data_IF_695064574133
#
_entry.id   IF_695064574133
#
_cell.length_a   1.000
_cell.length_b   1.000
_cell.length_c   1.000
_cell.angle_alpha   90.00
_cell.angle_beta   90.00
_cell.angle_gamma   90.00
#
_symmetry.space_group_name_H-M   'P 1'
#
loop_
_entity.id
_entity.type
_entity.pdbx_description
1 polymer ?
#
# COMPACT_ATOMS: atom_id res chain seq x y z
N UNK A 1 -33.03 -8.74 26.46
CA UNK A 1 -32.83 -7.53 26.05
C UNK A 1 -31.69 -6.66 27.34
N UNK A 2 -31.88 -6.92 28.69
CA UNK A 2 -30.49 -6.47 29.60
C UNK A 2 -29.13 -7.08 29.22
N UNK A 3 -29.71 -8.43 28.90
CA UNK A 3 -27.98 -9.29 28.25
C UNK A 3 -27.18 -8.59 27.78
N UNK A 4 -27.94 -8.47 26.35
CA UNK A 4 -26.86 -8.23 25.42
C UNK A 4 -26.37 -6.75 25.12
N UNK A 5 -26.93 -5.79 26.08
CA UNK A 5 -26.53 -4.39 25.99
C UNK A 5 -24.99 -4.56 27.47
N UNK A 6 -25.11 -5.49 27.95
CA UNK A 6 -23.74 -6.01 29.15
C UNK A 6 -22.75 -6.09 28.42
N UNK A 7 -22.97 -7.18 27.31
CA UNK A 7 -22.15 -7.64 26.65
C UNK A 7 -21.63 -6.76 25.45
N UNK A 8 -22.22 -5.80 25.07
CA UNK A 8 -21.39 -4.50 24.31
C UNK A 8 -20.91 -3.64 24.67
N UNK A 9 -21.36 -3.32 26.35
CA UNK A 9 -20.46 -2.50 26.45
C UNK A 9 -19.05 -3.89 27.69
N UNK A 10 -19.17 -5.12 28.08
CA UNK A 10 -17.51 -5.14 28.03
C UNK A 10 -17.18 -5.35 27.11
N UNK A 11 -17.75 -5.69 25.64
CA UNK A 11 -16.32 -5.93 23.99
C UNK A 11 -16.04 -4.26 23.90
N UNK A 12 -16.64 -3.12 24.55
CA UNK A 12 -16.09 -2.14 24.10
C UNK A 12 -15.49 -1.87 25.19
N UNK A 13 -15.78 -1.96 26.76
CA UNK A 13 -14.62 -2.31 27.44
C UNK A 13 -13.71 -2.66 27.30
N UNK A 14 -13.56 -3.99 26.55
CA UNK A 14 -12.19 -4.54 25.76
C UNK A 14 -12.04 -3.94 25.03
N UNK A 15 -11.79 -3.12 23.76
CA UNK A 15 -11.59 -2.69 22.94
C UNK A 15 -11.06 -0.85 23.43
N UNK A 16 -11.42 -0.65 24.69
CA UNK A 16 -10.85 0.47 25.01
C UNK A 16 -9.57 0.25 25.75
N UNK A 17 -9.53 -1.06 26.35
CA UNK A 17 -8.17 -1.27 27.25
C UNK A 17 -7.15 -2.59 26.31
N UNK A 18 -7.48 -2.83 25.16
CA UNK A 18 -6.79 -3.23 24.16
C UNK A 18 -6.00 -1.95 24.30
N UNK A 19 -4.15 -1.81 24.90
CA UNK A 19 -2.99 -1.47 24.60
C UNK A 19 -3.34 -1.37 22.84
N UNK A 20 -3.36 -0.48 22.21
CA UNK A 20 -3.20 -0.10 20.48
C UNK A 20 -2.44 -1.79 19.95
N UNK A 21 -2.90 -2.61 19.44
CA UNK A 21 -2.24 -3.25 18.70
C UNK A 21 -1.29 -2.83 17.59
N UNK A 22 -0.29 -2.58 18.43
CA UNK A 22 0.63 -1.71 17.77
C UNK A 22 1.69 -3.18 17.29
N UNK A 23 1.16 -3.22 15.81
CA UNK A 23 1.53 -4.02 14.99
C UNK A 23 2.84 -3.94 14.51
N UNK A 24 4.06 -4.04 15.47
CA UNK A 24 5.41 -3.86 15.23
C UNK A 24 5.60 -4.89 14.38
N UNK A 25 5.09 -4.91 12.85
CA UNK A 25 5.73 -5.69 11.87
C UNK A 25 7.22 -5.41 11.49
N UNK A 26 8.02 -5.86 12.14
CA UNK A 26 8.90 -6.06 11.27
C UNK A 26 9.76 -7.20 10.11
N UNK A 27 8.51 -6.57 9.41
CA UNK A 27 8.89 -7.05 8.26
C UNK A 27 10.05 -6.79 7.86
N UNK A 28 11.03 -7.06 7.10
CA UNK A 28 12.16 -6.41 6.18
C UNK A 28 11.36 -5.70 5.28
N UNK A 29 11.26 -4.52 5.17
CA UNK A 29 10.51 -3.95 4.47
C UNK A 29 11.36 -3.20 3.42
N UNK A 30 11.52 -3.62 2.35
CA UNK A 30 12.43 -2.89 1.60
C UNK A 30 11.57 -1.57 1.43
N UNK A 31 12.22 -0.60 2.17
CA UNK A 31 12.08 0.98 1.88
C UNK A 31 12.42 1.64 0.62
N UNK A 32 13.03 0.88 -0.37
CA UNK A 32 13.90 1.39 -1.40
C UNK A 32 12.47 1.16 -2.77
N UNK A 33 11.81 -0.25 -2.61
CA UNK A 33 11.05 -0.68 -3.23
C UNK A 33 9.15 0.12 -3.19
N UNK A 34 8.96 0.26 -1.43
CA UNK A 34 7.90 0.82 -1.08
C UNK A 34 7.70 2.18 -1.31
N UNK A 35 9.41 3.03 -1.59
CA UNK A 35 9.23 4.51 -2.16
C UNK A 35 9.57 4.82 -3.24
N UNK A 36 9.48 3.74 -4.63
CA UNK A 36 9.65 4.00 -5.38
C UNK A 36 11.24 4.84 -5.35
N UNK A 37 11.94 4.01 -5.21
CA UNK A 37 13.73 4.38 -5.24
C UNK A 37 13.79 5.44 -5.00
N UNK A 38 13.09 6.60 -4.07
CA UNK A 38 13.28 7.73 -3.28
C UNK A 38 14.35 7.35 -2.55
N UNK A 39 14.46 6.73 -1.44
CA UNK A 39 15.59 6.17 -0.54
C UNK A 39 16.95 6.47 -1.17
N UNK A 40 17.06 5.71 -2.34
CA UNK A 40 18.40 5.81 -3.07
C UNK A 40 18.74 6.63 -3.81
N UNK A 41 18.12 7.54 -4.19
CA UNK A 41 17.87 9.55 -4.30
C UNK A 41 18.45 10.30 -3.48
N UNK A 42 17.99 9.57 -2.15
CA UNK A 42 18.47 10.30 -1.20
C UNK A 42 19.60 9.66 -0.56
N UNK A 43 20.21 8.91 -0.66
CA UNK A 43 20.69 8.50 -0.57
C UNK A 43 22.27 8.77 -1.46
N UNK A 44 22.08 8.67 -2.71
CA UNK A 44 22.73 9.55 -3.65
C UNK A 44 23.15 10.75 -3.41
N UNK A 45 22.14 11.90 -2.75
CA UNK A 45 22.36 13.07 -2.57
C UNK A 45 23.14 12.86 -1.59
N UNK A 46 22.86 12.36 -0.52
CA UNK A 46 24.07 12.17 1.09
C UNK A 46 25.30 12.14 0.54
N UNK A 47 25.53 10.83 -0.41
CA UNK A 47 27.07 10.62 -1.28
C UNK A 47 27.52 11.90 -1.54
N UNK A 48 26.99 12.74 -2.63
CA UNK A 48 27.42 13.53 -2.67
C UNK A 48 27.41 15.20 -2.38
N UNK A 49 27.25 14.59 -0.86
CA UNK A 49 27.34 15.72 0.02
C UNK A 49 28.93 15.79 1.16
N UNK A 50 28.99 14.41 0.85
CA UNK A 50 30.08 13.37 1.78
C UNK A 50 31.32 14.15 0.49
N UNK A 51 30.74 13.70 -0.72
CA UNK A 51 32.05 13.60 -1.81
C UNK A 51 32.64 15.12 -1.78
N UNK A 52 31.87 16.28 -1.36
CA UNK A 52 31.71 17.27 -1.54
C UNK A 52 32.99 18.56 -1.02
N UNK A 53 33.06 17.57 1.00
CA UNK A 53 33.54 17.62 1.63
C UNK A 53 34.68 16.71 2.16
N UNK A 54 34.81 15.67 1.28
CA UNK A 54 35.92 14.40 1.70
C UNK A 54 37.54 14.88 0.84
N UNK A 55 37.08 15.95 0.03
CA UNK A 55 38.44 16.47 -0.61
C UNK A 55 39.12 17.33 0.15
N UNK A 56 40.28 16.94 1.33
CA UNK A 56 41.16 17.99 1.91
C UNK A 56 41.51 18.87 1.57
N UNK A 57 40.30 19.65 2.08
CA UNK A 57 40.10 21.48 2.58
C UNK A 57 39.63 21.73 4.09
N UNK A 58 40.10 22.50 4.20
CA UNK A 58 39.74 23.53 5.58
C UNK A 58 38.42 23.87 5.48
N UNK A 59 37.72 23.39 5.87
CA UNK A 59 36.48 23.64 5.64
C UNK A 59 35.93 24.61 6.66
N UNK A 60 35.52 25.92 6.75
CA UNK A 60 35.25 27.37 7.14
C UNK A 60 34.21 26.66 8.35
N UNK A 61 33.97 28.20 9.34
CA UNK A 61 32.79 27.39 9.58
C UNK A 61 31.66 28.08 9.35
N UNK A 62 31.38 28.55 8.54
CA UNK A 62 30.44 29.05 7.73
C UNK A 62 29.76 27.93 6.63
N UNK A 63 30.95 26.75 6.37
CA UNK A 63 30.68 25.92 5.86
C UNK A 63 30.08 24.92 6.22
N UNK A 64 30.37 24.85 7.66
CA UNK A 64 29.98 24.05 8.83
C UNK A 64 28.54 23.97 9.42
N UNK A 65 27.84 25.41 9.08
CA UNK A 65 26.34 26.07 9.38
C UNK A 65 25.47 25.24 7.94
N UNK A 66 26.14 25.44 6.72
CA UNK A 66 25.32 25.08 5.80
C UNK A 66 25.48 23.84 5.30
N UNK A 67 26.28 22.63 6.01
CA UNK A 67 26.16 21.30 6.53
C UNK A 67 25.48 20.81 7.32
N UNK A 68 25.21 21.53 8.34
CA UNK A 68 24.13 21.28 9.07
C UNK A 68 23.14 21.56 8.95
N UNK A 69 22.53 22.89 8.23
CA UNK A 69 21.33 23.15 7.49
C UNK A 69 20.76 22.16 6.28
N UNK A 70 21.84 21.69 6.06
CA UNK A 70 21.25 20.46 4.64
C UNK A 70 21.03 19.33 5.67
N UNK A 71 21.36 18.78 6.73
CA UNK A 71 21.35 17.83 6.91
C UNK A 71 20.47 17.60 7.79
N UNK A 72 19.78 18.55 8.34
CA UNK A 72 18.44 18.73 8.77
C UNK A 72 17.44 18.79 7.74
N UNK A 73 17.37 19.08 6.60
CA UNK A 73 16.55 19.30 5.69
C UNK A 73 16.50 17.66 4.73
N UNK A 74 17.66 17.11 4.68
CA UNK A 74 17.87 15.55 4.49
C UNK A 74 16.95 14.44 5.57
N UNK A 75 17.04 15.07 6.47
CA UNK A 75 16.72 13.88 7.48
C UNK A 75 14.88 14.52 7.23
N UNK A 76 14.38 15.39 7.49
CA UNK A 76 13.21 15.97 6.84
C UNK A 76 12.63 15.15 5.89
N UNK A 77 13.33 14.81 4.83
CA UNK A 77 13.10 14.22 3.50
C UNK A 77 13.23 12.55 3.47
N UNK A 78 13.76 12.40 4.48
CA UNK A 78 14.36 11.08 4.94
C UNK A 78 12.91 10.26 5.82
N UNK A 79 12.17 11.33 6.70
CA UNK A 79 11.11 10.78 7.42
C UNK A 79 9.90 10.87 6.49
N UNK A 80 10.10 11.90 5.62
CA UNK A 80 8.83 11.61 4.91
C UNK A 80 8.78 10.72 3.66
N UNK A 81 9.83 10.29 3.03
CA UNK A 81 10.09 8.91 2.71
C UNK A 81 9.60 7.57 3.31
N UNK A 82 10.30 7.67 4.61
CA UNK A 82 9.82 6.30 4.85
C UNK A 82 8.77 6.35 5.74
N UNK A 83 7.85 7.68 6.04
CA UNK A 83 6.31 7.71 5.93
C UNK A 83 5.81 6.88 4.72
N UNK A 84 5.78 7.73 3.22
CA UNK A 84 5.61 7.50 2.55
C UNK A 84 5.38 5.76 1.95
N UNK A 85 6.56 5.46 2.42
CA UNK A 85 6.57 3.85 2.62
C UNK A 85 5.78 3.20 3.64
N UNK A 86 5.51 3.49 4.31
CA UNK A 86 4.71 3.01 5.40
C UNK A 86 3.03 3.13 4.82
N UNK A 87 2.88 4.36 4.71
CA UNK A 87 1.21 4.04 4.07
C UNK A 87 1.59 3.06 2.67
N UNK A 88 2.50 3.27 1.65
CA UNK A 88 1.80 2.14 0.51
C UNK A 88 1.97 1.13 0.95
N UNK A 89 2.73 0.61 1.77
CA UNK A 89 2.19 -0.99 2.61
C UNK A 89 1.22 -1.24 3.36
N UNK A 90 1.23 -0.24 3.95
CA UNK A 90 -1.25 0.21 4.63
C UNK A 90 -1.90 -0.22 3.23
N UNK A 91 -2.10 0.98 2.38
CA UNK A 91 -2.29 0.59 1.41
C UNK A 91 -2.69 -0.47 0.60
N UNK A 92 -1.49 -0.93 0.26
CA UNK A 92 -1.55 -2.13 -0.37
C UNK A 92 -2.82 -3.62 0.25
N UNK A 93 -1.76 -3.80 1.51
CA UNK A 93 -2.69 -4.44 2.57
C UNK A 93 -4.06 -4.18 2.63
N UNK A 94 -4.17 -2.94 2.27
CA UNK A 94 -6.19 -2.52 2.60
C UNK A 94 -6.91 -3.02 1.36
N UNK A 95 -6.03 -2.87 -0.16
CA UNK A 95 -6.73 -3.56 -1.51
C UNK A 95 -6.78 -4.84 -0.75
N UNK A 96 -6.00 -5.45 -0.88
CA UNK A 96 -6.06 -7.19 -0.32
C UNK A 96 -7.09 -7.34 0.50
N UNK A 97 -7.53 -6.93 1.73
CA UNK A 97 -8.24 -6.84 2.23
C UNK A 97 -9.79 -6.76 2.37
N UNK A 98 -9.75 -5.78 1.04
CA UNK A 98 -10.95 -5.34 0.94
C UNK A 98 -11.37 -6.03 -0.54
N UNK A 99 -10.32 -6.75 -1.13
CA UNK A 99 -10.60 -7.89 -2.12
C UNK A 99 -11.09 -9.05 -1.55
N UNK A 100 -10.24 -9.49 -0.36
CA UNK A 100 -10.79 -10.78 0.27
C UNK A 100 -12.09 -10.86 0.84
N UNK A 101 -12.81 -10.14 1.23
CA UNK A 101 -13.63 -9.39 2.12
C UNK A 101 -14.88 -9.88 0.91
N UNK A 102 -14.48 -9.20 -0.41
CA UNK A 102 -15.91 -8.81 -1.57
C UNK A 102 -16.02 -10.73 -2.34
N UNK A 103 -14.89 -11.35 -1.70
CA UNK A 103 -14.75 -12.79 -2.19
C UNK A 103 -15.53 -13.79 -1.74
N UNK A 104 -14.88 -13.48 -0.30
CA UNK A 104 -15.57 -14.03 0.98
C UNK A 104 -17.32 -14.08 1.12
N UNK A 105 -18.32 -12.47 0.76
CA UNK A 105 -19.38 -12.48 0.49
C UNK A 105 -19.76 -13.05 -0.64
N UNK A 106 -18.88 -12.91 -2.16
CA UNK A 106 -19.32 -13.72 -3.38
C UNK A 106 -19.42 -15.07 -3.41
N UNK A 107 -18.83 -15.57 -2.13
CA UNK A 107 -18.67 -17.47 -2.43
C UNK A 107 -20.16 -17.74 -1.71
N UNK A 108 -20.97 -16.80 -1.03
CA UNK A 108 -21.97 -17.38 -0.47
C UNK A 108 -23.18 -17.42 -1.81
N UNK A 109 -22.79 -16.66 -3.06
CA UNK A 109 -23.37 -16.54 -4.32
C UNK A 109 -22.78 -17.75 -5.17
N UNK A 110 -21.92 -19.11 -4.88
CA UNK A 110 -21.19 -19.42 -5.33
C UNK A 110 -20.43 -19.25 -6.70
N UNK A 111 -20.30 -18.03 -6.50
CA UNK A 111 -18.80 -17.20 -7.08
C UNK A 111 -17.11 -18.34 -6.46
N UNK A 112 -16.21 -18.44 -7.64
CA UNK A 112 -14.77 -18.78 -6.94
C UNK A 112 -13.90 -18.20 -7.62
N UNK A 113 -12.91 -17.91 -6.54
CA UNK A 113 -11.85 -17.35 -7.48
C UNK A 113 -11.18 -18.25 -8.69
N UNK A 114 -10.75 -17.68 -9.98
CA UNK A 114 -10.09 -18.05 -10.93
C UNK A 114 -8.49 -17.78 -11.29
N UNK A 115 -8.49 -16.07 -10.61
CA UNK A 115 -7.07 -15.56 -10.88
C UNK A 115 -7.61 -14.11 -9.84
N UNK A 116 -6.31 -13.74 -8.92
CA UNK A 116 -6.16 -12.74 -8.15
C UNK A 116 -4.58 -12.44 -8.01
N UNK A 117 -4.46 -10.98 -7.95
CA UNK A 117 -3.10 -10.34 -8.04
C UNK A 117 -3.00 -8.83 -7.72
N UNK A 118 -1.77 -8.89 -8.06
CA UNK A 118 -1.34 -7.29 -8.13
C UNK A 118 -1.18 -7.31 -9.63
N UNK A 119 -1.74 -6.27 -10.25
CA UNK A 119 -1.36 -5.93 -11.99
C UNK A 119 0.18 -5.79 -11.78
N UNK A 120 0.52 -6.21 -12.70
CA UNK A 120 2.20 -6.58 -13.20
C UNK A 120 2.90 -7.45 -11.81
N UNK A 121 2.07 -7.52 -10.96
CA UNK A 121 3.02 -7.86 -10.00
C UNK A 121 3.46 -7.15 -9.09
N UNK A 122 3.07 -6.05 -9.03
CA UNK A 122 3.36 -4.61 -8.34
C UNK A 122 2.57 -4.93 -7.21
N UNK A 123 2.82 -4.55 -5.81
CA UNK A 123 2.26 -4.74 -4.87
C UNK A 123 1.62 -3.51 -4.44
N UNK A 124 2.51 -2.11 -4.81
CA UNK A 124 2.07 -0.85 -5.15
C UNK A 124 0.94 -0.61 -5.85
N UNK A 125 0.74 -1.32 -7.25
CA UNK A 125 -0.57 -1.16 -8.10
C UNK A 125 -1.67 -1.34 -7.56
N UNK A 126 -3.22 -1.75 -8.54
CA UNK A 126 -4.17 -2.39 -7.94
C UNK A 126 -4.01 -3.42 -7.82
N UNK A 127 -5.29 -4.33 -7.10
CA UNK A 127 -5.14 -5.13 -7.13
C UNK A 127 -6.22 -5.77 -7.35
N UNK A 128 -6.81 -7.11 -8.00
CA UNK A 128 -7.42 -7.55 -9.07
C UNK A 128 -8.07 -9.23 -8.91
N UNK A 129 -9.45 -9.36 -8.88
CA UNK A 129 -10.01 -10.63 -8.65
C UNK A 129 -10.57 -11.15 -9.69
N UNK A 130 -10.58 -11.92 -10.65
CA UNK A 130 -11.64 -12.43 -11.16
C UNK A 130 -11.91 -13.93 -11.10
N UNK A 131 -13.20 -13.85 -10.67
CA UNK A 131 -14.13 -15.21 -10.15
C UNK A 131 -15.40 -15.14 -11.45
N UNK A 132 -15.97 -16.66 -10.96
CA UNK A 132 -16.81 -17.34 -11.76
C UNK A 132 -17.76 -18.26 -10.83
N UNK A 133 -19.08 -18.41 -11.22
CA UNK A 133 -19.69 -18.70 -10.73
C UNK A 133 -20.31 -20.36 -11.39
N UNK A 134 -20.74 -21.13 -11.02
CA UNK A 134 -21.04 -23.01 -11.48
C UNK A 134 -22.10 -22.16 -13.05
N UNK A 135 -22.61 -21.07 -13.16
CA UNK A 135 -24.06 -21.10 -14.55
C UNK A 135 -22.64 -20.44 -15.95
N UNK A 136 -21.52 -19.85 -15.18
CA UNK A 136 -20.54 -19.54 -16.21
C UNK A 136 -20.48 -17.82 -16.13
N UNK A 137 -21.01 -17.16 -14.77
CA UNK A 137 -20.83 -15.75 -14.96
C UNK A 137 -19.65 -15.60 -14.23
N UNK A 138 -19.35 -14.33 -15.28
CA UNK A 138 -17.66 -14.23 -14.84
C UNK A 138 -17.85 -12.70 -14.25
N UNK A 139 -16.90 -12.72 -12.82
CA UNK A 139 -16.95 -10.99 -12.89
C UNK A 139 -15.22 -10.62 -12.50
N UNK A 140 -15.23 -9.53 -12.71
CA UNK A 140 -13.44 -8.76 -12.49
C UNK A 140 -14.21 -7.60 -11.28
N UNK A 141 -13.24 -7.74 -10.61
CA UNK A 141 -13.40 -6.97 -9.13
C UNK A 141 -11.83 -6.21 -9.48
N UNK A 142 -11.80 -4.68 -9.34
CA UNK A 142 -10.57 -4.30 -9.30
C UNK A 142 -10.45 -3.55 -8.28
N UNK A 143 -9.89 -3.49 -6.99
CA UNK A 143 -9.51 -2.26 -6.25
C UNK A 143 -8.74 -1.53 -6.47
N UNK A 144 -8.74 -0.09 -6.86
CA UNK A 144 -7.80 0.56 -7.30
C UNK A 144 -7.07 1.68 -6.39
N UNK A 145 -5.69 1.85 -6.72
CA UNK A 145 -4.85 2.87 -5.71
C UNK A 145 -5.47 4.17 -6.25
N UNK A 146 -5.72 5.07 -5.61
CA UNK A 146 -5.99 6.73 -5.66
C UNK A 146 -4.99 7.13 -4.80
N UNK A 147 -4.58 7.71 -5.71
CA UNK A 147 -2.95 8.84 -5.10
C UNK A 147 -3.43 9.77 -4.76
N UNK A 148 -4.47 10.10 -4.74
CA UNK A 148 -4.89 12.00 -4.36
C UNK A 148 -5.26 11.35 -3.15
N UNK A 149 -6.46 10.64 -2.70
CA UNK A 149 -6.98 10.82 -0.85
C UNK A 149 -6.72 9.77 -0.42
N UNK A 150 -5.77 8.83 -0.40
CA UNK A 150 -5.54 7.65 0.11
C UNK A 150 -6.68 6.33 -0.10
N UNK A 151 -7.77 6.75 -0.53
CA UNK A 151 -9.23 5.95 -0.54
C UNK A 151 -8.97 5.16 -1.40
N UNK A 152 -9.34 3.80 -1.54
CA UNK A 152 -9.39 2.61 -2.78
C UNK A 152 -10.53 2.45 -3.16
N UNK A 153 -10.48 2.78 -4.38
CA UNK A 153 -11.99 2.41 -5.52
C UNK A 153 -11.76 1.46 -5.69
N UNK A 154 -13.40 0.96 -5.97
CA UNK A 154 -13.94 -0.12 -6.11
C UNK A 154 -14.57 -0.31 -7.50
N UNK A 155 -14.00 -0.83 -8.43
CA UNK A 155 -14.65 -1.22 -9.90
C UNK A 155 -15.03 -3.07 -9.95
N UNK A 156 -16.37 -2.64 -9.99
CA UNK A 156 -16.74 -4.18 -10.08
C UNK A 156 -17.62 -4.36 -12.05
N UNK A 157 -17.15 -5.29 -13.01
CA UNK A 157 -17.35 -5.29 -13.96
C UNK A 157 -18.36 -7.00 -14.27
N UNK A 158 -19.07 -7.04 -14.62
CA UNK A 158 -19.51 -8.37 -14.93
C UNK A 158 -19.83 -8.73 -16.33
N UNK A 159 -19.11 -9.37 -16.65
CA UNK A 159 -19.03 -9.90 -18.21
C UNK A 159 -19.87 -11.16 -18.36
N UNK A 160 -21.08 -10.91 -18.18
CA UNK A 160 -22.39 -11.81 -19.35
C UNK A 160 -22.41 -11.79 -20.58
N UNK A 161 -21.86 -12.93 -21.00
CA UNK A 161 -22.06 -13.73 -22.03
C UNK A 161 -21.76 -13.19 -23.78
N UNK A 162 -21.12 -13.95 -24.46
CA UNK A 162 -20.54 -13.76 -25.66
C UNK A 162 -20.00 -12.78 -26.48
N UNK A 163 -19.09 -12.31 -25.77
CA UNK A 163 -18.28 -11.08 -26.54
C UNK A 163 -16.62 -11.17 -26.17
N UNK A 164 -15.96 -12.38 -26.64
CA UNK A 164 -14.68 -12.10 -27.15
C UNK A 164 -13.55 -11.77 -26.85
N UNK A 165 -12.84 -13.15 -25.93
CA UNK A 165 -11.19 -12.76 -26.48
C UNK A 165 -10.55 -11.27 -26.56
N UNK A 166 -10.62 -11.10 -25.26
CA UNK A 166 -9.45 -9.17 -24.87
C UNK A 166 -9.02 -10.16 -24.04
N UNK A 167 -7.59 -10.49 -23.95
CA UNK A 167 -7.08 -10.42 -22.66
C UNK A 167 -6.89 -9.30 -21.79
N UNK A 168 -6.88 -9.70 -20.61
CA UNK A 168 -7.44 -8.36 -19.71
C UNK A 168 -6.41 -7.72 -19.23
N UNK A 169 -5.25 -8.06 -19.81
CA UNK A 169 -3.94 -7.07 -20.00
C UNK A 169 -4.65 -6.01 -20.77
N UNK A 170 -4.69 -6.14 -21.91
CA UNK A 170 -5.09 -4.87 -22.68
C UNK A 170 -6.62 -3.59 -21.64
N UNK A 171 -6.55 -4.19 -20.74
CA UNK A 171 -7.78 -3.16 -19.71
C UNK A 171 -7.03 -2.48 -18.97
N UNK A 172 -5.45 -2.98 -18.49
CA UNK A 172 -4.90 -2.27 -17.55
C UNK A 172 -3.59 -1.63 -17.98
N UNK A 173 -3.89 -1.51 -19.28
CA UNK A 173 -2.97 -0.55 -20.27
C UNK A 173 -3.28 0.79 -20.48
N UNK A 174 -4.13 1.06 -20.12
CA UNK A 174 -5.29 2.40 -20.50
C UNK A 174 -5.12 3.74 -19.40
#
# INVERSE_FOLDING_TARGET
YYSTVKEINLFRQKIKTSKSLRFSVNILINNNYWSYESLNILEKEISNIYDKFDVNNFITFCEIEEIVSVIKDKKLKFESIIKKSKDNIVLSQIRFNIAQKIVYKLKNYLFFVIDSGYVNNDQRSDYFVELKNMIGDNISIVIKKNEKNNISEIVINSNNNEYQNKNFKDFLCK
#
